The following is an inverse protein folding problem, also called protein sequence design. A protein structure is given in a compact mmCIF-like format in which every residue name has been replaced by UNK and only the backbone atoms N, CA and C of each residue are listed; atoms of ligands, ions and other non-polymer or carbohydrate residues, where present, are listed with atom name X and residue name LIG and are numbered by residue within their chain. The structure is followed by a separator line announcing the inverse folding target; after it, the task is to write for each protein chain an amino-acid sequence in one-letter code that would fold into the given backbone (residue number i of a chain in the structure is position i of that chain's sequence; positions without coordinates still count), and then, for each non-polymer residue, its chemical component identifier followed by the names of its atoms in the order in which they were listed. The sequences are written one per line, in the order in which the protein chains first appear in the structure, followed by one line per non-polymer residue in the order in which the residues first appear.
data_IF_909814194108
#
_entry.id   IF_909814194108
#
_cell.length_a   1.000
_cell.length_b   1.000
_cell.length_c   1.000
_cell.angle_alpha   90.00
_cell.angle_beta   90.00
_cell.angle_gamma   90.00
#
_symmetry.space_group_name_H-M   'P 1'
#
loop_
_entity.id
_entity.type
_entity.pdbx_description
1 polymer ?
#
# COMPACT_ATOMS: atom_id res chain seq x y z
N UNK A 1 45.86 20.53 -14.27
CA UNK A 1 44.87 21.77 -13.77
C UNK A 1 43.44 21.51 -14.25
N UNK A 2 42.59 20.66 -13.53
CA UNK A 2 41.33 19.43 -14.48
C UNK A 2 40.09 19.98 -13.21
N UNK A 3 39.87 20.93 -14.21
CA UNK A 3 38.11 21.90 -13.81
C UNK A 3 37.48 20.45 -12.94
N UNK A 4 36.56 21.01 -11.99
CA UNK A 4 35.89 20.28 -11.19
C UNK A 4 34.33 20.77 -11.51
N UNK A 5 33.66 20.24 -12.55
CA UNK A 5 32.24 20.67 -12.94
C UNK A 5 31.59 19.30 -12.76
N UNK A 6 31.02 19.48 -11.41
CA UNK A 6 30.12 18.53 -11.46
C UNK A 6 29.41 18.56 -10.31
N UNK A 7 29.16 20.05 -9.34
CA UNK A 7 28.32 20.11 -8.20
C UNK A 7 27.25 21.89 -7.92
N UNK A 8 26.23 21.66 -8.97
CA UNK A 8 25.03 22.23 -9.00
C UNK A 8 24.19 21.81 -9.46
N UNK A 9 23.84 20.60 -8.83
CA UNK A 9 22.55 20.11 -10.00
C UNK A 9 21.11 20.75 -8.73
N UNK A 10 20.34 21.67 -9.23
CA UNK A 10 19.38 22.26 -8.62
C UNK A 10 18.51 21.58 -7.60
N UNK A 11 18.40 22.41 -6.06
CA UNK A 11 17.61 21.82 -5.42
C UNK A 11 16.25 21.17 -5.58
N UNK A 12 15.38 22.25 -6.82
CA UNK A 12 14.67 22.04 -6.66
C UNK A 12 14.10 20.66 -7.61
N UNK A 13 14.65 19.94 -8.48
CA UNK A 13 14.81 18.84 -9.16
C UNK A 13 14.88 17.26 -8.21
N UNK A 14 15.67 17.68 -7.49
CA UNK A 14 15.73 16.38 -5.98
C UNK A 14 14.70 16.41 -5.10
N UNK A 15 14.34 17.75 -5.25
CA UNK A 15 12.73 17.69 -4.24
C UNK A 15 11.04 17.12 -5.18
N UNK A 16 11.29 17.36 -6.49
CA UNK A 16 10.12 17.10 -7.11
C UNK A 16 10.43 15.69 -7.54
N UNK A 17 11.62 14.99 -7.68
CA UNK A 17 11.48 13.73 -7.72
C UNK A 17 11.27 12.58 -6.38
N UNK A 18 11.70 13.09 -5.27
CA UNK A 18 11.18 12.29 -4.15
C UNK A 18 10.12 12.48 -3.69
N UNK A 19 9.48 14.04 -4.06
CA UNK A 19 7.65 13.46 -3.80
C UNK A 19 6.87 12.82 -4.58
N UNK A 20 7.37 12.59 -6.07
CA UNK A 20 6.90 11.64 -7.14
C UNK A 20 7.10 10.29 -6.25
N UNK A 21 8.18 10.06 -5.97
CA UNK A 21 8.19 8.62 -5.26
C UNK A 21 6.96 8.53 -4.26
N UNK A 22 7.39 9.28 -3.09
CA UNK A 22 6.65 9.23 -2.19
C UNK A 22 5.36 8.98 -2.74
N UNK A 23 4.41 9.71 -3.79
CA UNK A 23 3.11 9.15 -4.29
C UNK A 23 2.68 8.26 -4.63
N UNK A 24 3.68 7.84 -5.43
CA UNK A 24 4.08 6.07 -6.06
C UNK A 24 3.73 5.43 -5.13
N UNK A 25 4.90 5.44 -4.44
CA UNK A 25 4.98 4.34 -2.96
C UNK A 25 3.33 4.66 -1.78
N UNK A 26 2.63 5.66 -1.96
CA UNK A 26 1.82 5.64 -1.10
C UNK A 26 0.17 5.26 -2.16
N UNK A 27 0.12 5.77 -3.49
CA UNK A 27 -0.76 4.81 -4.27
C UNK A 27 -0.82 3.24 -3.61
N UNK A 28 0.83 2.56 -4.42
CA UNK A 28 1.17 1.42 -4.52
C UNK A 28 0.48 0.78 -3.17
N UNK A 29 0.78 1.07 -1.96
CA UNK A 29 0.31 0.38 -0.88
C UNK A 29 -1.07 0.50 -0.50
N UNK A 30 -1.63 1.88 -0.69
CA UNK A 30 -3.10 1.83 -1.11
C UNK A 30 -3.68 0.35 -1.89
N UNK A 31 -3.18 0.61 -3.11
CA UNK A 31 -3.86 -0.47 -4.04
C UNK A 31 -3.51 -2.26 -3.85
N UNK A 32 -2.18 -2.26 -3.19
CA UNK A 32 -2.02 -3.47 -2.53
C UNK A 32 -2.79 -3.52 -0.91
N UNK A 33 -3.31 -3.12 -0.44
CA UNK A 33 -4.04 -3.28 0.97
C UNK A 33 -5.61 -3.57 0.26
N UNK A 34 -6.14 -3.03 -0.68
CA UNK A 34 -7.39 -2.80 -1.76
C UNK A 34 -7.13 -4.15 -2.30
N UNK A 35 -6.10 -4.58 -2.74
CA UNK A 35 -6.10 -5.98 -3.46
C UNK A 35 -6.77 -6.95 -2.63
N UNK A 36 -5.83 -6.76 -1.60
CA UNK A 36 -5.50 -7.77 -0.46
C UNK A 36 -6.86 -8.19 0.15
N UNK A 37 -7.22 -6.71 0.23
CA UNK A 37 -8.89 -7.06 1.36
C UNK A 37 -9.74 -7.29 0.27
N UNK A 38 -9.90 -7.52 -0.92
CA UNK A 38 -10.57 -8.14 -2.24
C UNK A 38 -10.58 -9.79 -2.17
N UNK A 39 -9.36 -9.93 -2.02
CA UNK A 39 -8.90 -11.16 -2.08
C UNK A 39 -9.31 -12.07 -0.71
N UNK A 40 -9.35 -11.30 0.27
CA UNK A 40 -9.50 -11.85 1.30
C UNK A 40 -11.18 -12.20 1.65
N UNK A 41 -11.76 -10.81 1.00
CA UNK A 41 -13.29 -11.00 1.10
C UNK A 41 -14.02 -12.03 0.33
N UNK A 42 -12.93 -12.30 -1.00
CA UNK A 42 -13.97 -13.23 -1.53
C UNK A 42 -13.49 -14.77 -1.31
N UNK A 43 -12.55 -15.03 -0.53
CA UNK A 43 -11.83 -16.16 0.00
C UNK A 43 -13.05 -16.41 1.37
N UNK A 44 -13.41 -15.11 2.38
CA UNK A 44 -14.05 -15.17 3.37
C UNK A 44 -15.53 -15.77 2.86
N UNK A 45 -16.37 -15.45 1.46
CA UNK A 45 -17.16 -15.46 1.17
C UNK A 45 -17.79 -17.32 0.54
N UNK A 46 -16.43 -17.41 0.19
CA UNK A 46 -17.00 -18.82 -0.55
C UNK A 46 -16.33 -20.04 0.24
N UNK A 47 -15.29 -19.43 1.24
CA UNK A 47 -14.43 -21.10 1.53
C UNK A 47 -14.85 -21.02 3.16
N UNK A 48 -15.37 -20.24 3.89
CA UNK A 48 -15.63 -20.08 5.23
C UNK A 48 -17.01 -20.12 5.38
N UNK A 49 -17.75 -21.03 6.09
CA UNK A 49 -19.09 -21.16 6.61
C UNK A 49 -19.64 -19.48 6.96
N UNK A 50 -19.72 -18.96 6.02
CA UNK A 50 -19.98 -16.94 6.08
C UNK A 50 -21.96 -17.37 6.36
N UNK A 51 -22.20 -16.59 7.47
CA UNK A 51 -21.40 -15.79 8.49
C UNK A 51 -20.79 -16.36 9.58
N UNK A 52 -21.37 -17.01 10.12
CA UNK A 52 -21.19 -18.09 11.47
C UNK A 52 -19.57 -17.98 11.84
N UNK A 53 -18.93 -18.21 11.17
CA UNK A 53 -17.16 -18.55 11.26
C UNK A 53 -16.43 -17.19 11.00
N UNK A 54 -16.83 -16.19 10.23
CA UNK A 54 -16.09 -14.86 10.27
C UNK A 54 -14.79 -14.69 11.00
N UNK A 55 -15.44 -14.81 12.56
CA UNK A 55 -14.70 -13.71 13.42
C UNK A 55 -13.52 -14.80 13.71
N UNK A 56 -13.57 -16.42 13.54
CA UNK A 56 -12.35 -16.79 14.00
C UNK A 56 -11.09 -16.51 12.60
N UNK A 57 -11.29 -15.93 11.93
CA UNK A 57 -10.33 -15.08 10.96
C UNK A 57 -9.99 -13.55 11.40
N UNK A 58 -10.42 -12.65 12.25
CA UNK A 58 -9.91 -11.78 12.26
C UNK A 58 -8.67 -11.11 12.26
N UNK A 59 -7.93 -11.68 12.75
CA UNK A 59 -6.48 -11.59 12.72
C UNK A 59 -6.22 -11.87 11.46
N UNK A 60 -6.63 -11.78 10.42
CA UNK A 60 -5.72 -11.79 9.26
C UNK A 60 -5.85 -10.44 8.35
N UNK A 61 -6.99 -9.86 9.05
CA UNK A 61 -7.06 -8.50 8.62
C UNK A 61 -5.82 -7.53 8.95
N UNK A 62 -4.76 -8.29 9.89
CA UNK A 62 -3.54 -7.59 10.63
C UNK A 62 -3.14 -7.57 9.31
N UNK A 63 -2.49 -8.79 8.31
CA UNK A 63 -1.47 -9.07 8.05
C UNK A 63 -1.82 -8.06 6.40
N UNK A 64 -2.76 -7.54 6.39
CA UNK A 64 -3.44 -6.45 4.89
C UNK A 64 -1.86 -5.28 5.40
N UNK A 65 -2.11 -4.47 6.17
CA UNK A 65 -0.86 -3.67 6.27
C UNK A 65 0.92 -4.41 6.18
N UNK A 66 1.08 -5.05 6.81
CA UNK A 66 2.51 -5.60 6.78
C UNK A 66 2.97 -6.72 5.61
N UNK A 67 2.01 -7.14 5.14
CA UNK A 67 2.88 -7.82 3.60
C UNK A 67 3.27 -6.13 2.44
N UNK A 68 2.42 -5.11 2.12
CA UNK A 68 3.12 -3.96 1.70
C UNK A 68 3.89 -3.40 2.38
N UNK A 69 4.20 -3.80 3.44
CA UNK A 69 5.18 -3.17 4.14
C UNK A 69 6.78 -3.56 3.78
N UNK A 70 6.52 -4.63 3.80
CA UNK A 70 7.85 -5.96 3.75
C UNK A 70 7.94 -5.29 2.33
N UNK A 71 7.16 -5.43 1.28
CA UNK A 71 7.26 -5.32 -0.06
C UNK A 71 8.02 -4.08 -0.38
N UNK A 72 7.56 -3.34 0.39
CA UNK A 72 7.66 -1.44 0.13
C UNK A 72 9.67 -1.57 0.18
N UNK A 73 9.77 -1.81 1.84
CA UNK A 73 11.16 -1.97 2.98
C UNK A 73 12.15 -2.63 1.34
N UNK A 74 11.56 -3.86 0.98
CA UNK A 74 12.31 -5.24 0.42
C UNK A 74 12.77 -3.87 -1.23
N UNK A 75 11.92 -3.39 -2.02
CA UNK A 75 12.00 -2.67 -2.94
C UNK A 75 13.32 -1.51 -2.47
N UNK A 76 12.97 -0.63 -1.64
CA UNK A 76 13.39 0.62 -1.31
C UNK A 76 15.13 0.07 -1.07
N UNK A 77 15.36 -0.80 -0.40
CA UNK A 77 16.54 -1.63 -0.47
C UNK A 77 17.63 -1.80 -1.42
N UNK A 78 16.49 -2.84 -2.63
CA UNK A 78 16.98 -3.28 -3.78
C UNK A 78 17.49 -2.17 -4.80
N UNK A 79 16.39 -1.10 -5.00
CA UNK A 79 16.33 -0.07 -5.99
C UNK A 79 17.14 1.00 -6.12
N UNK A 80 17.91 0.94 -4.90
CA UNK A 80 18.62 2.53 -4.14
C UNK A 80 18.10 3.57 -4.31
N UNK A 81 16.34 3.32 -3.71
CA UNK A 81 15.53 4.31 -4.20
C UNK A 81 15.69 5.34 -2.68
N UNK A 82 15.95 6.58 -3.32
CA UNK A 82 16.40 8.01 -2.24
C UNK A 82 15.03 8.15 -1.04
N UNK A 83 14.16 7.04 -0.84
CA UNK A 83 12.99 7.38 0.01
C UNK A 83 13.93 6.98 1.73
N UNK A 84 13.66 8.31 2.44
CA UNK A 84 13.88 8.19 3.22
C UNK A 84 13.17 7.26 4.63
N UNK A 85 13.54 6.64 5.82
CA UNK A 85 12.92 5.73 6.01
C UNK A 85 11.52 6.51 6.98
N UNK A 86 11.62 7.78 7.12
CA UNK A 86 10.25 8.56 7.47
C UNK A 86 9.16 8.32 6.15
N UNK A 87 9.91 8.97 4.90
CA UNK A 87 9.06 8.87 3.65
C UNK A 87 8.43 7.07 3.67
N UNK A 88 8.99 6.06 4.05
CA UNK A 88 8.62 4.75 3.81
C UNK A 88 7.19 4.83 4.68
N UNK A 89 7.81 5.27 6.09
CA UNK A 89 6.34 5.38 7.19
C UNK A 89 5.39 5.64 6.78
N UNK A 90 5.46 6.91 6.07
CA UNK A 90 4.20 7.92 5.62
C UNK A 90 3.46 7.86 4.76
N UNK A 91 4.33 6.55 3.98
CA UNK A 91 3.46 6.68 2.87
C UNK A 91 2.90 5.35 2.52
N UNK A 92 3.18 4.38 3.99
CA UNK A 92 2.44 3.14 4.59
C UNK A 92 1.63 3.95 5.31
N UNK A 93 1.70 4.77 6.21
CA UNK A 93 0.35 5.28 6.62
C UNK A 93 -0.56 6.04 6.19
N UNK A 94 -0.18 6.81 5.02
CA UNK A 94 -1.12 7.53 4.25
C UNK A 94 -1.92 6.50 3.33
N UNK A 95 -0.98 5.41 2.80
CA UNK A 95 -1.55 4.42 1.92
C UNK A 95 -2.58 3.48 2.52
N UNK A 96 -2.22 3.32 4.17
CA UNK A 96 -3.52 2.60 4.49
C UNK A 96 -4.73 2.93 4.75
N UNK A 97 -4.78 5.43 5.06
CA UNK A 97 -5.91 5.99 5.27
C UNK A 97 -6.46 5.64 3.85
N UNK A 98 -5.58 5.87 2.83
CA UNK A 98 -6.34 6.09 1.59
C UNK A 98 -7.08 5.05 0.96
N UNK A 99 -6.54 3.56 1.64
CA UNK A 99 -7.39 2.34 1.15
C UNK A 99 -9.04 2.16 1.63
N UNK A 100 -9.11 3.15 3.01
CA UNK A 100 -10.28 2.78 3.20
C UNK A 100 -11.55 3.57 2.20
N UNK A 101 -11.50 4.66 1.54
CA UNK A 101 -12.43 5.15 0.84
C UNK A 101 -12.60 4.16 -0.70
N UNK A 102 -10.88 3.91 -1.01
CA UNK A 102 -10.82 2.43 -1.97
C UNK A 102 -11.80 0.99 -1.53
N UNK A 103 -11.53 0.69 -0.44
CA UNK A 103 -12.48 -0.16 0.25
C UNK A 103 -13.86 -0.09 0.39
N UNK A 104 -14.41 1.24 0.84
CA UNK A 104 -15.84 1.62 0.83
C UNK A 104 -16.37 1.73 -0.23
N UNK A 105 -16.02 2.47 -1.56
CA UNK A 105 -16.31 2.77 -2.97
C UNK A 105 -16.22 1.85 -3.97
N UNK A 106 -15.22 0.83 -3.55
CA UNK A 106 -15.07 -0.45 -4.24
C UNK A 106 -15.39 -1.70 -4.04
N UNK A 107 -14.60 -1.50 -2.85
CA UNK A 107 -14.18 -3.02 -2.08
C UNK A 107 -15.73 -3.80 -1.49
N UNK A 108 -17.04 -2.51 -1.32
CA UNK A 108 -18.38 -2.78 -0.88
C UNK A 108 -19.17 -3.76 -1.83
N UNK A 109 -19.09 -2.79 -3.08
CA UNK A 109 -19.26 -3.00 -4.04
C UNK A 109 -18.79 -4.46 -4.91
N UNK A 110 -17.90 -5.01 -4.54
CA UNK A 110 -16.91 -6.00 -5.06
C UNK A 110 -17.76 -7.23 -4.11
N UNK A 111 -18.00 -6.80 -2.73
CA UNK A 111 -18.76 -7.94 -1.73
C UNK A 111 -19.73 -7.96 -2.05
N UNK A 112 -20.52 -7.40 -2.56
CA UNK A 112 -22.05 -7.68 -2.74
C UNK A 112 -22.16 -8.57 -4.21
N UNK A 113 -21.30 -7.55 -5.12
CA UNK A 113 -21.30 -8.66 -6.04
C UNK A 113 -20.66 -10.00 -6.35
N UNK A 114 -20.05 -10.67 -5.53
CA UNK A 114 -19.31 -12.18 -5.07
C UNK A 114 -20.50 -13.11 -4.13
N UNK A 115 -21.63 -12.39 -3.74
CA UNK A 115 -22.93 -12.75 -2.62
C UNK A 115 -22.60 -12.38 -1.72
N UNK A 116 -21.74 -11.37 -0.94
CA UNK A 116 -21.87 -11.50 0.37
C UNK A 116 -23.01 -10.50 0.75
N UNK A 117 -23.31 -10.18 2.59
CA UNK A 117 -24.45 -9.59 2.71
C UNK A 117 -23.47 -8.94 4.15
N UNK A 118 -23.98 -7.47 4.21
CA UNK A 118 -23.62 -6.59 4.87
C UNK A 118 -24.59 -6.78 6.47
#
# INVERSE_FOLDING_TARGET
MKISESEDMEPTEKQDHSSRLFKKATAFVSLMIFLQWCVLDFYVVRMIPYPEQVHDNDWTILILPVLPSIILLGWSKWSHSLLTSGQITGAILLGIVLSFPLILFFGVNFHLSIGGQL
#
